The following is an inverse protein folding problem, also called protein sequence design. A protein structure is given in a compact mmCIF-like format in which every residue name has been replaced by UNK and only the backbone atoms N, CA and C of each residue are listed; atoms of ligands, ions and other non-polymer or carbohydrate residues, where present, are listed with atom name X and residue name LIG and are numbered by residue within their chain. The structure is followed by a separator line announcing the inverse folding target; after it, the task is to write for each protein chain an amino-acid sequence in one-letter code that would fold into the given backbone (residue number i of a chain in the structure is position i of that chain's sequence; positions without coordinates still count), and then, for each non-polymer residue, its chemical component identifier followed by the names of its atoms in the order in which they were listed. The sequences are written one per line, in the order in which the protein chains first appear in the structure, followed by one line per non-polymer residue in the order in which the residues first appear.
data_IF_307158445661
#
_entry.id   IF_307158445661
#
_cell.length_a   1.000
_cell.length_b   1.000
_cell.length_c   1.000
_cell.angle_alpha   90.00
_cell.angle_beta   90.00
_cell.angle_gamma   90.00
#
_symmetry.space_group_name_H-M   'P 1'
#
loop_
_entity.id
_entity.type
_entity.pdbx_description
1 polymer ?
#
# COMPACT_ATOMS: atom_id res chain seq x y z
N UNK A 1 -12.54 -8.01 14.76
CA UNK A 1 -12.05 -6.64 14.27
C UNK A 1 -11.85 -6.70 12.81
N UNK A 2 -12.26 -5.40 12.35
CA UNK A 2 -12.15 -5.36 10.38
C UNK A 2 -11.64 -3.96 11.21
N UNK A 3 -10.56 -3.84 9.82
CA UNK A 3 -9.81 -2.34 10.05
C UNK A 3 -10.03 -2.22 8.57
N UNK A 4 -10.65 -0.68 8.34
CA UNK A 4 -10.35 -0.16 6.71
C UNK A 4 -9.46 1.09 6.63
N UNK A 5 -8.51 1.36 5.63
CA UNK A 5 -7.73 2.40 5.51
C UNK A 5 -7.72 3.20 3.73
N UNK A 6 -7.74 4.03 3.93
CA UNK A 6 -7.59 4.98 2.76
C UNK A 6 -6.30 5.81 2.79
N UNK A 7 -5.79 5.51 2.18
CA UNK A 7 -4.24 6.58 2.14
C UNK A 7 -3.86 7.02 1.01
N UNK A 8 -3.03 7.87 0.51
CA UNK A 8 -2.29 8.64 -0.41
C UNK A 8 -0.86 8.57 0.09
N UNK A 9 -0.28 8.05 -1.24
CA UNK A 9 1.54 8.33 -1.53
C UNK A 9 1.88 9.57 -2.35
N UNK A 10 2.09 11.00 -2.03
CA UNK A 10 2.34 11.67 -2.55
C UNK A 10 4.38 11.35 -3.38
N UNK A 11 4.02 11.39 -4.90
CA UNK A 11 5.80 10.87 -5.38
C UNK A 11 6.57 12.43 -5.44
N UNK A 12 8.00 12.23 -5.70
CA UNK A 12 8.42 13.70 -5.75
C UNK A 12 8.55 14.09 -7.48
N UNK A 13 7.75 13.38 -8.08
CA UNK A 13 8.03 13.58 -9.88
C UNK A 13 6.88 12.50 -9.98
N UNK A 14 6.55 13.01 -11.56
CA UNK A 14 5.69 12.21 -12.46
C UNK A 14 5.89 10.69 -12.83
N UNK A 15 5.01 10.08 -12.26
CA UNK A 15 5.13 8.64 -12.73
C UNK A 15 5.84 8.27 -14.24
N UNK A 16 6.44 7.75 -14.60
CA UNK A 16 6.86 7.49 -16.25
C UNK A 16 6.42 5.91 -16.49
N UNK A 17 6.14 5.10 -15.59
CA UNK A 17 5.98 3.94 -16.11
C UNK A 17 5.03 3.29 -14.78
N UNK A 18 3.43 3.41 -15.27
CA UNK A 18 2.11 3.09 -14.08
C UNK A 18 1.83 1.93 -14.48
N UNK A 19 2.75 0.83 -15.33
CA UNK A 19 2.64 -0.69 -15.46
C UNK A 19 3.41 -1.07 -14.48
N UNK A 20 4.77 -0.98 -14.51
CA UNK A 20 6.01 -1.12 -13.53
C UNK A 20 5.63 -1.11 -11.89
N UNK A 21 4.61 -0.15 -11.90
CA UNK A 21 4.09 0.38 -10.44
C UNK A 21 3.04 -0.43 -9.96
N UNK A 22 2.46 -0.99 -10.96
CA UNK A 22 1.19 -1.77 -10.55
C UNK A 22 1.84 -2.97 -9.86
N UNK A 23 2.75 -3.68 -10.91
CA UNK A 23 3.58 -5.10 -10.87
C UNK A 23 4.18 -5.06 -9.24
N UNK A 24 4.59 -4.09 -9.22
CA UNK A 24 5.28 -3.68 -7.89
C UNK A 24 4.44 -3.83 -6.81
N UNK A 25 3.25 -3.35 -6.89
CA UNK A 25 1.84 -3.41 -6.06
C UNK A 25 1.54 -4.70 -5.76
N UNK A 26 1.11 -5.50 -6.69
CA UNK A 26 1.02 -6.96 -6.72
C UNK A 26 1.76 -7.74 -6.25
N UNK A 27 3.43 -7.43 -6.51
CA UNK A 27 4.58 -7.57 -5.24
C UNK A 27 4.47 -7.75 -3.60
N UNK A 28 4.21 -6.46 -3.79
CA UNK A 28 3.86 -5.80 -2.39
C UNK A 28 2.49 -6.70 -1.58
N UNK A 29 1.88 -7.32 -2.02
CA UNK A 29 0.02 -7.93 -2.11
C UNK A 29 0.89 -9.29 -1.33
N UNK A 30 1.90 -9.87 -1.86
CA UNK A 30 2.41 -11.42 -1.31
C UNK A 30 3.02 -10.40 -0.04
N UNK A 31 3.78 -9.45 -0.24
CA UNK A 31 4.59 -9.59 1.41
C UNK A 31 3.56 -9.15 2.33
N UNK A 32 2.37 -8.74 2.03
CA UNK A 32 1.29 -8.66 3.62
C UNK A 32 0.91 -9.94 4.19
N UNK A 33 1.12 -10.90 2.93
CA UNK A 33 0.90 -11.85 3.63
C UNK A 33 1.93 -12.83 4.87
N UNK A 34 3.20 -12.35 4.54
CA UNK A 34 4.06 -12.70 5.25
C UNK A 34 3.80 -12.28 7.09
N UNK A 35 3.29 -13.51 7.46
CA UNK A 35 3.26 -13.05 9.13
C UNK A 35 1.82 -13.34 9.44
N UNK A 36 1.11 -13.78 8.48
CA UNK A 36 -0.39 -14.37 8.55
C UNK A 36 -0.46 -15.79 8.62
N UNK A 37 -1.22 -16.28 9.42
CA UNK A 37 -1.47 -18.07 9.44
C UNK A 37 -2.09 -18.21 8.50
N UNK A 38 -1.69 -19.76 8.39
CA UNK A 38 -2.52 -20.14 6.86
C UNK A 38 -3.85 -20.22 7.41
N UNK A 39 -4.88 -19.85 6.30
CA UNK A 39 -6.53 -19.60 6.57
C UNK A 39 -6.72 -18.67 7.72
N UNK A 40 -6.20 -17.95 7.52
CA UNK A 40 -6.69 -16.04 8.21
C UNK A 40 -6.64 -14.80 7.41
N UNK A 41 -7.09 -14.11 7.44
CA UNK A 41 -7.29 -12.82 6.51
C UNK A 41 -5.99 -11.49 6.99
N UNK A 42 -5.00 -11.67 6.13
CA UNK A 42 -4.21 -10.56 6.15
C UNK A 42 -4.45 -9.19 6.12
N UNK A 43 -3.75 -8.31 5.63
CA UNK A 43 -3.62 -7.19 5.22
C UNK A 43 -4.23 -7.39 3.28
N UNK A 44 -5.11 -7.10 3.02
CA UNK A 44 -5.77 -6.69 1.55
C UNK A 44 -5.71 -5.58 1.37
N UNK A 45 -5.02 -5.30 -0.34
CA UNK A 45 -5.43 -4.40 -0.73
C UNK A 45 -6.30 -4.21 -1.38
N UNK A 46 -7.58 -3.70 -1.60
CA UNK A 46 -9.34 -3.47 -2.20
C UNK A 46 -9.02 -2.51 -3.16
N UNK A 47 -8.21 -1.73 -3.39
CA UNK A 47 -8.07 -0.79 -4.32
C UNK A 47 -6.90 0.15 -4.53
N UNK A 48 -6.45 0.55 -5.83
CA UNK A 48 -5.44 1.01 -5.65
C UNK A 48 -5.89 2.12 -7.74
N UNK A 49 -5.58 3.54 -7.14
CA UNK A 49 -5.57 4.18 -8.05
C UNK A 49 -4.37 5.28 -8.53
N UNK A 50 -3.85 5.12 -9.36
CA UNK A 50 -2.49 5.63 -10.05
C UNK A 50 -2.86 6.85 -10.57
N UNK A 51 -2.51 8.33 -10.03
CA UNK A 51 -2.50 9.57 -10.32
C UNK A 51 -0.99 9.76 -11.19
N UNK A 52 -1.06 11.15 -11.49
CA UNK A 52 0.33 12.04 -12.05
C UNK A 52 1.47 11.60 -11.23
N UNK A 53 1.39 12.27 -9.98
CA UNK A 53 2.28 12.29 -8.82
C UNK A 53 2.13 11.63 -7.92
N UNK A 54 0.79 10.35 -7.71
CA UNK A 54 0.10 10.55 -6.48
C UNK A 54 -0.33 8.70 -6.36
N UNK A 55 -0.24 7.77 -5.35
CA UNK A 55 -0.75 7.08 -5.75
C UNK A 55 -1.74 6.31 -4.37
N UNK A 56 -2.87 6.38 -4.99
CA UNK A 56 -4.39 5.94 -3.80
C UNK A 56 -4.42 4.47 -3.81
N UNK A 57 -4.25 4.07 -2.58
CA UNK A 57 -4.51 2.73 -2.20
C UNK A 57 -6.18 2.51 -1.17
N UNK A 58 -6.73 1.18 -0.90
CA UNK A 58 -7.85 1.10 -0.29
C UNK A 58 -7.07 -0.13 0.35
N UNK A 59 -6.98 -0.10 1.62
CA UNK A 59 -6.63 -1.49 2.38
C UNK A 59 -7.44 -1.81 3.63
N UNK A 60 -7.70 -3.23 3.33
CA UNK A 60 -8.73 -3.98 4.42
C UNK A 60 -7.77 -4.71 5.22
N UNK A 61 -8.32 -4.91 6.57
CA UNK A 61 -7.34 -5.95 7.21
C UNK A 61 -8.32 -6.71 7.77
N UNK A 62 -7.68 -7.98 8.83
CA UNK A 62 -9.00 -8.50 9.65
C UNK A 62 -7.78 -8.14 10.64
N UNK A 63 -6.98 -9.05 12.29
CA UNK A 63 -6.57 -9.18 12.87
C UNK A 63 -5.17 -9.09 13.07
N UNK A 64 -4.86 -9.68 11.58
CA UNK A 64 -3.63 -9.90 11.42
C UNK A 64 -2.86 -8.97 10.63
N UNK A 65 -1.70 -8.28 10.52
CA UNK A 65 -1.34 -7.37 9.70
C UNK A 65 -2.24 -6.13 9.32
N UNK A 66 -1.85 -5.36 10.23
CA UNK A 66 -3.16 -4.16 10.26
C UNK A 66 -3.00 -3.15 9.38
N UNK A 67 -4.03 -2.11 8.59
CA UNK A 67 -3.19 -1.81 7.70
C UNK A 67 -2.26 -0.50 8.01
N UNK A 68 -1.93 0.38 8.88
CA UNK A 68 -0.84 0.76 9.21
C UNK A 68 0.45 0.40 9.03
N UNK A 69 0.42 -1.57 9.50
CA UNK A 69 1.75 -1.72 8.82
C UNK A 69 1.81 -2.11 7.55
N UNK A 70 0.75 -2.29 7.13
CA UNK A 70 0.69 -2.96 5.56
C UNK A 70 1.30 -1.42 4.37
N UNK A 71 0.56 -0.50 4.97
CA UNK A 71 1.11 0.95 4.58
C UNK A 71 2.60 1.17 4.67
N UNK A 72 2.84 0.83 5.64
CA UNK A 72 4.96 0.92 5.55
C UNK A 72 5.56 -0.22 4.95
N UNK A 73 4.96 -1.17 4.76
CA UNK A 73 5.71 -2.14 4.07
C UNK A 73 5.54 -2.04 2.37
N UNK A 74 4.47 -1.39 2.04
CA UNK A 74 4.13 -1.28 1.26
C UNK A 74 4.69 0.16 0.50
N UNK A 75 5.22 1.18 1.54
CA UNK A 75 5.80 2.68 0.89
C UNK A 75 7.53 1.97 0.95
N UNK A 76 7.92 1.29 1.89
CA UNK A 76 8.91 1.00 1.05
C UNK A 76 9.61 0.21 0.32
N UNK A 77 8.48 -0.71 0.20
CA UNK A 77 9.10 -1.38 -1.98
C UNK A 77 8.76 -0.39 -2.70
N UNK A 78 7.72 0.45 -2.68
CA UNK A 78 7.21 1.45 -3.50
C UNK A 78 8.39 2.54 -3.90
N UNK A 79 9.06 2.77 -2.32
CA UNK A 79 10.07 3.70 -2.65
C UNK A 79 11.61 2.79 -3.42
N UNK A 80 11.60 1.77 -2.82
CA UNK A 80 13.23 0.89 -3.20
C UNK A 80 12.86 0.84 -5.21
N UNK A 81 11.88 0.59 -5.57
CA UNK A 81 11.14 0.04 -7.06
C UNK A 81 11.28 1.72 -7.88
N UNK A 82 11.05 2.77 -6.93
CA UNK A 82 10.19 3.97 -7.78
C UNK A 82 11.54 4.44 -7.92
N UNK A 83 12.51 4.50 -6.87
CA UNK A 83 14.03 4.97 -6.79
C UNK A 83 14.71 4.59 -7.87
N UNK A 84 14.83 3.34 -7.90
CA UNK A 84 15.54 2.35 -8.74
C UNK A 84 15.64 2.47 -9.79
N UNK A 85 14.04 2.29 -10.43
CA UNK A 85 13.19 2.15 -12.15
C UNK A 85 13.50 3.73 -12.61
N UNK A 86 12.60 4.84 -11.71
CA UNK A 86 12.24 5.42 -12.24
C UNK A 86 12.98 7.30 -11.60
N UNK A 87 13.77 6.80 -10.54
CA UNK A 87 14.63 8.41 -10.15
C UNK A 87 13.27 8.94 -9.00
N UNK A 88 12.48 8.45 -8.52
CA UNK A 88 11.51 8.83 -7.93
C UNK A 88 11.25 8.42 -6.74
N UNK A 89 10.87 9.10 -5.34
CA UNK A 89 10.94 9.04 -4.01
C UNK A 89 9.16 9.21 -3.55
N UNK A 90 8.86 8.31 -2.78
CA UNK A 90 7.75 9.05 -2.12
C UNK A 90 8.09 9.76 -1.30
N UNK A 91 7.85 11.10 -0.99
CA UNK A 91 7.88 12.04 -0.09
C UNK A 91 6.51 12.21 1.06
N UNK A 92 5.31 12.08 1.04
CA UNK A 92 4.44 11.94 2.13
C UNK A 92 3.98 10.86 2.05
N UNK A 93 3.23 10.18 2.88
CA UNK A 93 2.04 9.15 2.94
C UNK A 93 0.96 10.09 3.97
N UNK A 94 -0.28 10.40 3.21
CA UNK A 94 -0.84 10.52 3.63
C UNK A 94 -2.34 9.58 4.11
N UNK A 95 -2.95 9.44 5.02
CA UNK A 95 -4.25 8.70 5.70
C UNK A 95 -5.43 9.48 5.75
N UNK A 96 -6.54 9.30 4.94
CA UNK A 96 -7.53 10.30 4.53
C UNK A 96 -8.12 9.36 5.96
N UNK A 97 -9.01 8.29 5.94
CA UNK A 97 -9.56 7.67 6.55
C UNK A 97 -9.06 6.18 7.33
N UNK A 98 -9.20 6.11 8.44
CA UNK A 98 -8.72 5.17 9.22
C UNK A 98 -10.17 4.71 10.08
N UNK A 99 -10.94 3.52 9.54
CA UNK A 99 -11.92 3.07 10.09
C UNK A 99 -11.51 1.61 10.95
N UNK A 100 -12.14 1.08 12.27
CA UNK A 100 -12.02 0.42 12.70
C UNK A 100 -13.66 -0.31 13.12
N UNK A 101 -14.39 -1.34 13.26
CA UNK A 101 -15.11 -2.27 13.67
C UNK A 101 -14.63 -3.47 14.60
N UNK A 102 -15.26 -3.19 15.92
CA UNK A 102 -15.52 -4.17 17.25
C UNK A 102 -16.60 -4.39 17.60
N UNK A 103 -17.06 -5.53 17.51
CA UNK A 103 -18.29 -6.48 17.99
C UNK A 103 -18.82 -6.28 18.90
#
# INVERSE_FOLDING_TARGET
MKFLMKASFELSGEIKDPAALKKHIDDARETLKKGVPKGEQGGEITSVEIGVDSVALILESGRHVRPHDAVLRIKKRLSQALGREQGIGVRRVTVESYETWYP
#
